data_IF_172339199935
#
_entry.id   IF_172339199935
#
_cell.length_a   1.000
_cell.length_b   1.000
_cell.length_c   1.000
_cell.angle_alpha   90.00
_cell.angle_beta   90.00
_cell.angle_gamma   90.00
#
_symmetry.space_group_name_H-M   'P 1'
#
loop_
_entity.id
_entity.type
_entity.pdbx_description
1 polymer ?
#
# COMPACT_ATOMS: atom_id res chain seq x y z
N UNK A 1 33.72 -10.48 6.85
CA UNK A 1 33.00 -9.74 6.17
C UNK A 1 32.08 -10.71 5.69
N UNK A 2 30.59 -10.42 5.93
CA UNK A 2 29.97 -11.02 5.55
C UNK A 2 29.54 -10.33 3.88
N UNK A 3 29.08 -11.06 2.71
CA UNK A 3 28.63 -10.45 1.76
C UNK A 3 27.28 -11.22 1.64
N UNK A 4 26.22 -9.85 2.13
CA UNK A 4 24.78 -10.46 1.95
C UNK A 4 24.63 -10.82 0.83
N UNK A 5 24.13 -12.06 0.59
CA UNK A 5 23.41 -12.36 -0.57
C UNK A 5 22.06 -11.32 -1.45
N UNK A 6 22.61 -11.16 -2.81
CA UNK A 6 20.73 -10.09 -2.56
C UNK A 6 19.69 -11.26 -2.85
N UNK A 7 18.81 -10.08 -2.48
CA UNK A 7 17.31 -10.69 -1.87
C UNK A 7 16.08 -10.14 -2.74
N UNK A 8 15.63 -11.37 -3.87
CA UNK A 8 14.60 -10.48 -4.43
C UNK A 8 13.57 -10.44 -3.45
N UNK A 9 12.93 -9.29 -3.66
CA UNK A 9 11.45 -9.09 -3.04
C UNK A 9 10.44 -9.20 -3.93
N UNK A 10 9.30 -10.38 -3.57
CA UNK A 10 8.09 -10.29 -4.89
C UNK A 10 7.00 -10.02 -4.05
N UNK A 11 5.83 -9.18 -3.91
CA UNK A 11 4.46 -9.62 -3.51
C UNK A 11 4.00 -10.98 -4.32
N UNK A 12 3.21 -11.39 -3.38
CA UNK A 12 2.78 -12.61 -3.61
C UNK A 12 1.06 -11.98 -3.96
N UNK A 13 0.68 -13.22 -4.34
CA UNK A 13 -0.90 -12.78 -4.57
C UNK A 13 -1.58 -12.36 -3.15
N UNK A 14 -2.37 -11.88 -3.82
CA UNK A 14 -3.59 -11.80 -2.49
C UNK A 14 -4.03 -13.09 -2.26
N UNK A 15 -3.97 -13.38 -0.82
CA UNK A 15 -4.35 -14.29 -0.12
C UNK A 15 -6.11 -14.66 -0.37
N UNK A 16 -6.68 -15.52 -0.90
CA UNK A 16 -8.07 -15.54 -0.79
C UNK A 16 -8.98 -15.83 0.57
N UNK A 17 -8.14 -15.80 1.76
CA UNK A 17 -9.25 -16.17 2.96
C UNK A 17 -9.32 -14.92 3.52
N UNK A 18 -8.50 -13.23 3.02
CA UNK A 18 -8.95 -12.29 3.79
C UNK A 18 -7.68 -11.63 3.30
N UNK A 19 -7.93 -10.45 3.17
CA UNK A 19 -6.68 -8.97 3.31
C UNK A 19 -5.72 -8.63 4.57
N UNK A 20 -4.84 -8.52 4.40
CA UNK A 20 -4.27 -7.58 5.86
C UNK A 20 -3.55 -5.91 5.44
N UNK A 21 -4.69 -5.66 6.02
CA UNK A 21 -4.78 -3.91 5.54
C UNK A 21 -3.44 -3.27 6.66
N UNK A 22 -2.85 -2.56 6.53
CA UNK A 22 -1.79 -1.64 6.63
C UNK A 22 -2.86 0.09 7.23
N UNK A 23 -3.03 0.23 8.49
CA UNK A 23 -3.55 1.30 9.16
C UNK A 23 -2.51 2.54 9.57
N UNK A 24 -2.79 3.63 9.75
CA UNK A 24 -1.59 4.58 10.32
C UNK A 24 -1.81 4.82 12.05
N UNK A 25 -1.10 4.33 12.39
CA UNK A 25 -1.40 4.53 13.95
C UNK A 25 -2.18 5.86 14.55
N UNK A 26 -1.02 7.13 14.03
CA UNK A 26 -1.49 8.34 14.63
C UNK A 26 -2.60 9.79 13.12
N UNK A 27 -2.57 8.90 12.42
CA UNK A 27 -3.46 9.49 10.74
C UNK A 27 -4.40 8.72 10.68
N UNK A 28 -4.91 7.99 11.36
CA UNK A 28 -6.16 6.58 10.49
C UNK A 28 -7.24 7.71 11.00
N UNK A 29 -8.52 7.51 9.62
CA UNK A 29 -9.46 8.66 9.90
C UNK A 29 -10.28 7.94 9.31
N UNK A 30 -11.92 8.26 9.68
CA UNK A 30 -13.11 7.59 9.39
C UNK A 30 -13.53 7.05 7.96
N UNK A 31 -12.48 8.03 6.58
CA UNK A 31 -12.43 7.80 5.26
C UNK A 31 -11.94 6.54 5.23
N UNK A 32 -11.01 5.97 5.92
CA UNK A 32 -10.05 4.70 5.86
C UNK A 32 -10.73 3.53 5.96
N UNK A 33 -11.60 3.73 6.67
CA UNK A 33 -12.71 2.55 7.59
C UNK A 33 -13.50 2.29 6.41
N UNK A 34 -14.25 3.34 6.12
CA UNK A 34 -15.42 3.29 4.85
C UNK A 34 -14.80 2.80 3.49
N UNK A 35 -13.22 3.24 3.06
CA UNK A 35 -12.44 2.42 2.39
C UNK A 35 -12.48 1.08 2.03
N UNK A 36 -11.79 0.27 3.37
CA UNK A 36 -11.63 -0.63 3.44
C UNK A 36 -12.94 -1.59 3.53
N UNK A 37 -14.00 -1.12 3.74
CA UNK A 37 -15.47 -1.62 4.30
C UNK A 37 -15.98 -2.41 2.30
N UNK A 38 -14.95 -1.98 1.66
CA UNK A 38 -15.56 -2.23 0.12
C UNK A 38 -14.26 -3.75 -0.12
N UNK A 39 -13.82 -4.19 0.69
CA UNK A 39 -12.55 -5.34 0.49
C UNK A 39 -13.15 -6.01 1.89
N UNK A 40 -12.53 -7.60 1.40
CA UNK A 40 -12.53 -8.79 2.38
C UNK A 40 -10.65 -8.61 3.25
N UNK A 41 -11.30 -7.89 4.51
CA UNK A 41 -9.83 -7.54 5.44
C UNK A 41 -10.56 -8.10 6.57
N UNK A 42 -9.05 -9.57 6.67
CA UNK A 42 -8.96 -10.58 7.62
C UNK A 42 -8.36 -10.21 8.83
N UNK A 43 -7.42 -8.71 9.08
CA UNK A 43 -6.94 -8.24 10.07
C UNK A 43 -6.28 -6.69 9.30
N UNK A 44 -6.12 -6.02 10.54
CA UNK A 44 -5.63 -4.86 10.57
C UNK A 44 -4.04 -4.82 11.38
N UNK A 45 -3.10 -3.99 10.29
CA UNK A 45 -2.03 -4.12 11.23
C UNK A 45 -1.31 -2.69 11.19
N UNK A 46 -0.39 -1.96 11.85
CA UNK A 46 -0.12 -0.72 11.91
C UNK A 46 1.00 -0.78 12.37
N UNK A 47 2.10 -0.01 11.52
CA UNK A 47 3.48 0.07 11.22
C UNK A 47 3.83 1.85 10.73
N UNK A 48 4.98 2.59 11.45
CA UNK A 48 5.59 3.74 11.46
C UNK A 48 5.79 3.86 9.83
N UNK A 49 5.89 5.06 9.44
CA UNK A 49 6.54 5.80 8.48
C UNK A 49 6.29 4.74 6.96
N UNK A 50 6.97 4.66 6.17
CA UNK A 50 7.49 4.30 4.24
C UNK A 50 7.49 3.02 4.67
N UNK A 51 8.14 2.37 6.31
CA UNK A 51 8.27 0.80 6.31
C UNK A 51 6.77 0.02 5.51
N UNK A 52 5.62 0.95 5.66
CA UNK A 52 4.22 -0.28 5.03
C UNK A 52 5.02 -0.40 3.65
N UNK A 53 5.27 0.31 2.85
CA UNK A 53 5.52 0.11 1.58
C UNK A 53 6.08 -1.11 1.40
N UNK A 54 6.97 -1.32 2.19
CA UNK A 54 8.33 -2.72 2.53
C UNK A 54 6.85 -3.69 3.08
N UNK A 55 6.37 -3.27 3.75
CA UNK A 55 5.44 -4.84 4.21
C UNK A 55 4.29 -5.03 2.89
N UNK A 56 3.85 -4.49 2.70
CA UNK A 56 3.18 -4.83 1.23
C UNK A 56 4.31 -5.03 0.13
N UNK A 57 5.14 -4.22 0.02
CA UNK A 57 6.41 -5.58 -0.97
C UNK A 57 7.04 -6.93 -0.78
N UNK A 58 6.86 -6.91 0.33
CA UNK A 58 7.29 -8.23 1.15
C UNK A 58 6.43 -9.27 1.68
N UNK A 59 4.97 -8.85 1.06
CA UNK A 59 3.61 -9.84 1.30
C UNK A 59 3.57 -9.45 2.89
N UNK A 60 3.71 -8.95 3.97
CA UNK A 60 3.73 -8.92 5.39
C UNK A 60 2.45 -8.14 5.18
N UNK A 61 1.77 -7.61 4.37
CA UNK A 61 0.51 -6.89 4.58
C UNK A 61 0.24 -7.00 2.92
N UNK A 62 -1.30 -6.49 2.37
CA UNK A 62 -1.67 -6.40 1.21
C UNK A 62 -2.04 -5.20 0.72
N UNK A 63 -2.78 -4.36 1.92
CA UNK A 63 -3.07 -2.93 1.31
C UNK A 63 -2.63 -1.74 2.42
N UNK A 64 -2.33 -0.76 1.77
CA UNK A 64 -2.61 0.52 2.11
C UNK A 64 -2.94 1.45 1.89
N UNK A 65 -4.09 1.79 2.23
CA UNK A 65 -5.05 3.57 2.52
C UNK A 65 -4.47 4.42 2.72
N UNK A 66 -4.00 5.87 1.83
CA UNK A 66 -3.24 6.75 2.64
C UNK A 66 -4.65 8.25 2.69
N UNK A 67 -5.17 8.75 3.21
CA UNK A 67 -5.94 10.01 2.96
C UNK A 67 -5.55 10.84 3.66
N UNK A 68 -4.68 11.07 4.48
CA UNK A 68 -3.68 12.08 4.89
C UNK A 68 -3.14 13.25 3.74
N UNK A 69 -2.30 13.62 4.32
CA UNK A 69 -1.18 14.42 3.49
C UNK A 69 -0.06 14.26 3.75
N UNK A 70 0.40 13.35 2.68
CA UNK A 70 1.82 13.28 2.26
C UNK A 70 2.68 14.17 1.24
N UNK A 71 3.88 14.00 0.86
CA UNK A 71 4.69 14.78 -0.37
C UNK A 71 5.52 13.80 -0.81
N UNK A 72 5.80 13.96 -1.94
CA UNK A 72 6.48 12.59 -2.82
C UNK A 72 7.52 12.21 -2.42
N UNK A 73 8.40 13.11 -1.35
CA UNK A 73 9.25 12.79 -0.52
C UNK A 73 9.03 11.29 0.00
N UNK A 74 7.74 11.21 0.78
CA UNK A 74 7.67 10.62 1.69
C UNK A 74 6.92 9.08 0.92
N UNK A 75 7.02 8.78 -0.28
CA UNK A 75 6.26 7.43 -1.14
C UNK A 75 7.23 7.49 -2.07
N UNK A 76 8.26 8.06 -2.20
CA UNK A 76 9.01 8.15 -3.89
C UNK A 76 9.61 6.77 -3.41
N UNK A 77 10.47 6.53 -2.57
CA UNK A 77 11.72 5.38 -2.35
C UNK A 77 10.83 4.29 -1.97
N UNK A 78 9.60 4.40 -1.28
CA UNK A 78 8.72 3.10 -0.89
C UNK A 78 8.06 2.78 -2.35
N UNK A 79 7.59 3.45 -3.47
CA UNK A 79 7.00 3.46 -4.16
C UNK A 79 7.95 2.67 -5.68
N UNK A 80 8.72 2.77 -5.29
CA UNK A 80 9.87 2.09 -6.70
C UNK A 80 10.24 0.37 -5.79
N UNK A 81 10.42 0.37 -4.65
CA UNK A 81 10.31 -0.86 -4.13
C UNK A 81 9.11 -1.71 -4.27
N UNK A 82 7.84 -0.87 -3.73
CA UNK A 82 6.95 -2.35 -4.10
C UNK A 82 6.55 -1.94 -5.88
N UNK A 83 7.02 -1.49 -6.37
CA UNK A 83 6.36 -1.56 -7.88
C UNK A 83 7.77 -2.60 -8.50
N UNK A 84 8.90 -2.44 -8.62
CA UNK A 84 9.77 -3.81 -8.88
C UNK A 84 9.29 -4.88 -7.77
N UNK A 85 8.73 -4.65 -6.79
CA UNK A 85 8.29 -6.03 -6.37
C UNK A 85 7.25 -6.74 -6.56
N UNK A 86 6.49 -6.06 -7.76
CA UNK A 86 4.74 -6.24 -8.45
C UNK A 86 3.88 -5.38 -8.08
N UNK A 87 4.01 -5.28 -6.65
CA UNK A 87 2.55 -4.12 -6.53
C UNK A 87 2.91 -2.62 -7.38
N UNK A 88 1.73 -2.13 -6.42
CA UNK A 88 1.22 -0.93 -7.42
C UNK A 88 0.84 0.24 -6.14
N UNK A 89 1.22 1.98 -6.50
CA UNK A 89 0.52 2.43 -5.73
C UNK A 89 -0.24 3.70 -6.69
N UNK A 90 -1.58 3.68 -6.54
CA UNK A 90 -2.79 4.85 -7.49
C UNK A 90 -2.88 5.50 -6.21
N UNK A 91 -3.85 6.65 -7.14
CA UNK A 91 -4.39 7.58 -6.03
C UNK A 91 -6.53 6.78 -6.67
N UNK A 92 -7.14 7.28 -5.62
CA UNK A 92 -8.58 7.04 -6.14
C UNK A 92 -9.19 6.92 -7.08
N UNK A 93 -8.78 7.16 -8.56
CA UNK A 93 -8.84 7.09 -9.57
C UNK A 93 -8.27 5.95 -10.39
N UNK A 94 -7.45 4.89 -10.06
CA UNK A 94 -7.47 3.99 -10.40
C UNK A 94 -5.57 4.74 -11.02
N UNK A 95 -5.21 5.79 -10.80
CA UNK A 95 -3.73 6.55 -11.96
C UNK A 95 -2.78 6.22 -10.70
N UNK A 96 -1.45 5.30 -11.79
CA UNK A 96 -0.29 5.71 -10.61
C UNK A 96 0.10 7.14 -10.53
N UNK A 97 0.93 7.16 -9.07
CA UNK A 97 1.46 8.07 -8.53
C UNK A 97 2.38 8.51 -9.38
N UNK A 98 2.26 10.00 -9.51
CA UNK A 98 3.62 10.74 -10.55
C UNK A 98 4.52 11.45 -9.75
N UNK A 99 5.68 11.87 -10.02
CA UNK A 99 6.26 12.96 -9.21
C UNK A 99 6.63 14.17 -10.21
N UNK A 100 7.04 14.99 -9.26
CA UNK A 100 7.18 16.53 -10.07
C UNK A 100 6.36 17.29 -10.23
N UNK A 101 5.11 17.10 -9.03
CA UNK A 101 4.19 18.23 -9.26
C UNK A 101 4.80 19.19 -8.85
N UNK A 102 4.36 20.56 -9.04
CA UNK A 102 3.89 22.06 -8.84
C UNK A 102 4.09 22.39 -7.02
N UNK A 103 3.41 21.40 -6.17
CA UNK A 103 3.46 21.64 -4.96
C UNK A 103 3.82 20.61 -4.51
N UNK A 104 4.67 19.50 -4.85
CA UNK A 104 5.22 18.29 -4.42
C UNK A 104 4.31 17.20 -3.64
N UNK A 105 3.11 17.48 -3.15
CA UNK A 105 1.83 16.89 -3.15
C UNK A 105 1.34 15.86 -3.27
N UNK A 106 1.18 14.57 -2.76
CA UNK A 106 0.91 13.57 -3.49
C UNK A 106 -0.78 13.52 -2.65
N UNK A 107 -1.54 13.30 -3.86
CA UNK A 107 -2.94 12.86 -3.67
C UNK A 107 -3.44 11.28 -2.88
N UNK A 108 -4.55 11.52 -2.30
CA UNK A 108 -5.05 9.98 -1.48
C UNK A 108 -4.57 9.08 -2.24
N UNK A 109 -3.79 7.87 -1.62
CA UNK A 109 -3.32 6.87 -2.58
C UNK A 109 -3.72 5.62 -1.59
N UNK A 110 -3.45 4.38 -2.50
CA UNK A 110 -3.90 2.89 -1.99
C UNK A 110 -2.38 2.57 -2.77
N UNK A 111 -1.77 1.92 -2.00
CA UNK A 111 -0.58 0.93 -1.88
C UNK A 111 -1.17 -0.61 -1.61
N UNK A 112 -0.75 -1.34 -2.62
CA UNK A 112 -1.45 -2.64 -2.95
C UNK A 112 -0.30 -4.02 -3.62
N UNK A 113 -0.88 -5.05 -3.20
CA UNK A 113 0.14 -6.58 -3.75
C UNK A 113 -0.93 -6.50 -5.21
N UNK A 114 -0.52 -7.45 -5.64
CA UNK A 114 -1.11 -7.88 -7.29
C UNK A 114 -2.22 -9.02 -6.35
N UNK A 115 -3.42 -8.85 -7.59
CA UNK A 115 -4.79 -9.28 -7.45
C UNK A 115 -5.10 -8.86 -6.29
N UNK A 116 -5.21 -7.75 -5.65
CA UNK A 116 -5.66 -6.82 -4.36
C UNK A 116 -6.34 -5.86 -5.08
N UNK A 117 -7.79 -6.92 -5.03
CA UNK A 117 -9.27 -5.96 -5.54
C UNK A 117 -10.74 -6.12 -4.30
N UNK A 118 -11.33 -5.19 -4.28
CA UNK A 118 -13.03 -5.01 -3.81
C UNK A 118 -13.35 -6.19 -4.06
N UNK A 119 -14.01 -6.56 -2.64
CA UNK A 119 -15.28 -7.92 -2.63
C UNK A 119 -16.03 -7.38 -3.38
N UNK A 120 -16.30 -8.70 -4.55
CA UNK A 120 -17.51 -8.74 -5.26
C UNK A 120 -18.73 -9.05 -4.39
N UNK A 121 -19.61 -7.91 -4.68
CA UNK A 121 -21.14 -8.11 -4.27
C UNK A 121 -21.61 -9.10 -4.60
N UNK A 122 -21.97 -10.08 -3.66
CA UNK A 122 -23.43 -11.28 -3.78
C UNK A 122 -23.79 -10.53 -4.99
N UNK A 123 -23.80 -11.79 -5.75
CA UNK A 123 -24.89 -11.44 -6.95
C UNK A 123 -26.36 -11.74 -6.47
#
# INVERSE_FOLDING_TARGET
RTCALPIFITCPEAPADGLVALVSRSHNTPEVDTFLADYNIARESSAGSSLKFCLVAEGAADIYPRFGRTMEWDTAAGHAILRFAGGTIEDLDGNELTYGKPDLENPHFIAKGPGVAKATPDA
#
